data_IF_733830661666
#
_entry.id   IF_733830661666
#
_cell.length_a   1.000
_cell.length_b   1.000
_cell.length_c   1.000
_cell.angle_alpha   90.00
_cell.angle_beta   90.00
_cell.angle_gamma   90.00
#
_symmetry.space_group_name_H-M   'P 1'
#
loop_
_entity.id
_entity.type
_entity.pdbx_description
1 polymer ?
#
# COMPACT_ATOMS: atom_id res chain seq x y z
N UNK A 1 -30.90 25.26 15.38
CA UNK A 1 -30.74 23.87 15.03
C UNK A 1 -30.83 23.80 13.48
N UNK A 2 -29.43 23.45 12.98
CA UNK A 2 -29.16 23.50 11.62
C UNK A 2 -30.30 22.09 10.73
N UNK A 3 -31.02 22.89 9.88
CA UNK A 3 -32.24 21.71 8.86
C UNK A 3 -31.16 20.84 8.35
N UNK A 4 -30.37 20.33 8.49
CA UNK A 4 -29.00 19.74 7.64
C UNK A 4 -29.65 18.61 7.81
N UNK A 5 -28.81 17.54 6.57
CA UNK A 5 -29.15 16.43 5.96
C UNK A 5 -27.98 15.72 7.26
N UNK A 6 -27.79 14.46 7.78
CA UNK A 6 -26.74 14.07 8.85
C UNK A 6 -26.54 12.49 7.86
N UNK A 7 -25.11 12.14 8.26
CA UNK A 7 -24.57 10.84 7.73
C UNK A 7 -24.21 10.05 9.38
N UNK A 8 -24.96 8.64 9.70
CA UNK A 8 -24.55 7.78 10.27
C UNK A 8 -23.62 6.93 9.98
N UNK A 9 -22.34 7.02 10.55
CA UNK A 9 -21.41 5.51 9.89
C UNK A 9 -21.67 4.49 10.20
N UNK A 10 -20.77 3.26 9.02
CA UNK A 10 -21.14 2.06 9.59
C UNK A 10 -21.20 1.40 10.77
N UNK A 11 -22.11 1.10 11.14
CA UNK A 11 -21.95 -0.19 12.45
C UNK A 11 -23.01 -1.45 12.35
N UNK A 12 -22.57 -2.23 13.20
CA UNK A 12 -23.74 -3.18 13.72
C UNK A 12 -25.18 -3.18 13.68
N UNK A 13 -25.92 -3.51 12.86
CA UNK A 13 -27.28 -2.90 12.98
C UNK A 13 -27.85 -4.25 12.87
N UNK A 14 -28.53 -4.33 14.09
CA UNK A 14 -29.43 -5.57 14.31
C UNK A 14 -30.58 -5.89 13.50
N UNK A 15 -31.35 -5.10 13.14
CA UNK A 15 -32.45 -5.44 12.08
C UNK A 15 -31.85 -6.36 10.69
N UNK A 16 -31.04 -5.92 10.91
CA UNK A 16 -30.13 -6.29 9.14
C UNK A 16 -28.97 -7.71 10.23
N UNK A 17 -29.60 -8.54 11.03
CA UNK A 17 -28.57 -9.62 11.48
C UNK A 17 -27.39 -9.41 11.70
N UNK A 18 -27.23 -7.95 12.34
CA UNK A 18 -25.97 -7.88 12.63
C UNK A 18 -24.43 -7.33 11.84
N UNK A 19 -25.48 -7.11 10.58
CA UNK A 19 -24.38 -6.66 9.22
C UNK A 19 -24.25 -5.25 9.69
N UNK A 20 -22.96 -4.84 8.87
CA UNK A 20 -22.60 -3.17 9.38
C UNK A 20 -23.61 -2.27 8.45
N UNK A 21 -24.38 -1.52 8.50
CA UNK A 21 -25.17 -0.31 7.78
C UNK A 21 -24.59 0.77 8.36
N UNK A 22 -24.80 2.00 7.14
CA UNK A 22 -24.69 3.29 7.45
C UNK A 22 -25.74 3.93 6.36
N UNK A 23 -26.26 4.94 7.33
CA UNK A 23 -27.70 5.76 7.14
C UNK A 23 -27.74 6.78 7.02
N UNK A 24 -28.08 7.62 5.65
CA UNK A 24 -28.26 9.08 5.91
C UNK A 24 -30.13 9.54 6.29
N UNK A 25 -29.80 10.93 6.66
CA UNK A 25 -31.37 11.16 7.33
C UNK A 25 -31.44 13.18 6.75
N UNK A 26 -32.51 12.94 6.55
CA UNK A 26 -32.73 14.56 6.33
C UNK A 26 -34.67 15.05 7.03
N UNK A 27 -34.59 15.68 8.05
CA UNK A 27 -35.79 16.57 8.20
C UNK A 27 -36.54 16.63 7.35
N UNK A 28 -37.66 16.61 7.28
CA UNK A 28 -38.89 17.36 6.12
C UNK A 28 -39.62 18.28 7.15
N UNK A 29 -39.92 19.26 6.75
CA UNK A 29 -40.92 19.93 7.21
C UNK A 29 -42.03 21.12 6.65
N UNK A 30 -42.90 21.40 7.23
CA UNK A 30 -43.88 22.22 6.56
C UNK A 30 -43.67 23.17 6.42
N UNK A 31 -45.03 24.33 6.05
CA UNK A 31 -44.87 25.77 5.32
C UNK A 31 -44.57 26.48 6.76
N UNK A 32 -44.64 26.51 7.76
CA UNK A 32 -44.65 26.78 9.04
C UNK A 32 -43.32 26.66 9.03
N UNK A 33 -42.52 25.78 9.29
CA UNK A 33 -41.40 25.53 9.77
C UNK A 33 -41.21 24.28 10.50
N UNK A 34 -42.55 23.99 11.26
CA UNK A 34 -42.46 22.43 11.97
C UNK A 34 -42.13 20.81 10.87
N UNK A 35 -41.01 20.37 11.91
CA UNK A 35 -40.97 19.09 11.06
C UNK A 35 -41.71 18.36 11.41
N UNK A 36 -42.11 17.33 10.43
CA UNK A 36 -43.31 16.92 9.74
C UNK A 36 -42.67 15.28 9.92
N UNK A 37 -41.38 15.20 9.66
CA UNK A 37 -40.87 13.81 9.42
C UNK A 37 -39.17 13.31 9.46
N UNK A 38 -38.95 12.62 9.25
CA UNK A 38 -37.90 11.92 8.64
C UNK A 38 -37.82 11.44 7.54
N UNK A 39 -36.56 11.75 6.63
CA UNK A 39 -36.55 10.57 5.46
C UNK A 39 -35.27 9.95 5.59
N UNK A 40 -35.32 8.76 6.08
CA UNK A 40 -33.98 8.24 5.94
C UNK A 40 -33.51 6.94 4.56
N UNK A 41 -31.67 7.14 4.53
CA UNK A 41 -32.09 6.09 3.83
C UNK A 41 -30.91 5.04 4.22
N UNK A 42 -30.92 3.89 4.02
CA UNK A 42 -29.48 3.15 4.23
C UNK A 42 -28.55 2.92 3.10
N UNK A 43 -27.44 3.37 3.67
CA UNK A 43 -26.26 3.00 2.21
C UNK A 43 -25.76 2.02 2.36
N UNK A 44 -25.61 1.20 1.18
CA UNK A 44 -24.99 -0.14 0.84
C UNK A 44 -24.02 -0.01 0.64
N UNK A 45 -22.83 -0.80 1.21
CA UNK A 45 -21.95 -0.92 1.27
C UNK A 45 -21.54 -1.42 0.22
N UNK A 46 -21.75 -1.97 -0.76
CA UNK A 46 -21.35 -2.62 -2.22
C UNK A 46 -21.17 -1.35 -2.91
N UNK A 47 -22.12 -0.08 -3.03
CA UNK A 47 -21.89 1.27 -3.64
C UNK A 47 -20.22 1.56 -3.25
N UNK A 48 -20.14 1.72 -2.26
CA UNK A 48 -19.07 2.24 -1.36
C UNK A 48 -17.65 1.31 -2.10
N UNK A 49 -17.67 0.45 -2.51
CA UNK A 49 -16.96 -0.94 -2.72
C UNK A 49 -16.93 -0.57 -4.21
N UNK A 50 -17.86 -0.39 -5.15
CA UNK A 50 -18.24 -0.37 -6.75
C UNK A 50 -17.24 1.27 -6.80
N UNK A 51 -17.20 2.11 -5.73
CA UNK A 51 -17.12 3.29 -6.38
C UNK A 51 -14.95 2.91 -5.76
N UNK A 52 -14.32 2.76 -4.75
CA UNK A 52 -12.85 2.44 -4.15
C UNK A 52 -12.51 1.87 -5.17
N UNK A 53 -13.05 0.05 -5.03
CA UNK A 53 -12.67 -0.86 -6.27
C UNK A 53 -12.24 -0.18 -7.70
N UNK A 54 -12.60 0.40 -8.50
CA UNK A 54 -11.68 0.82 -9.67
C UNK A 54 -10.38 0.57 -9.70
N UNK A 55 -10.12 -0.45 -9.92
CA UNK A 55 -8.59 -0.72 -10.26
C UNK A 55 -7.53 0.09 -11.34
N UNK A 56 -8.54 0.75 -12.21
CA UNK A 56 -8.00 1.06 -13.43
C UNK A 56 -6.92 2.47 -13.17
N UNK A 57 -5.74 1.55 -14.01
CA UNK A 57 -4.27 2.06 -14.17
C UNK A 57 -3.60 1.74 -12.91
N UNK A 58 -4.10 0.71 -11.95
CA UNK A 58 -3.35 0.64 -10.45
C UNK A 58 -2.77 -0.48 -10.56
N UNK A 59 -2.45 -1.44 -12.39
CA UNK A 59 -2.05 -2.36 -12.28
C UNK A 59 -2.68 -3.86 -11.51
N UNK A 60 -1.68 -4.86 -11.43
CA UNK A 60 -2.39 -5.91 -10.62
C UNK A 60 -2.59 -6.03 -9.08
N UNK A 61 -1.19 -5.28 -8.42
CA UNK A 61 -0.91 -5.30 -7.17
C UNK A 61 -1.76 -3.96 -6.16
N UNK A 62 -2.10 -3.12 -6.95
CA UNK A 62 -2.40 -2.05 -6.58
C UNK A 62 -3.99 -1.80 -6.22
N UNK A 63 -4.27 -0.95 -5.62
CA UNK A 63 -6.25 -1.09 -4.53
C UNK A 63 -6.12 0.02 -4.19
N UNK A 64 -7.09 0.33 -3.93
CA UNK A 64 -8.03 1.47 -3.15
C UNK A 64 -8.43 1.16 -1.90
N UNK A 65 -8.70 1.55 -0.78
CA UNK A 65 -9.73 0.99 0.34
C UNK A 65 -9.31 1.93 1.32
N UNK A 66 -10.77 1.86 2.33
CA UNK A 66 -11.13 2.95 2.98
C UNK A 66 -11.07 2.44 4.79
N UNK A 67 -10.97 3.59 5.42
CA UNK A 67 -10.83 3.17 6.95
C UNK A 67 -11.13 4.11 7.92
N UNK A 68 -11.48 3.76 9.01
CA UNK A 68 -11.94 5.05 9.94
C UNK A 68 -11.56 4.99 11.15
N UNK A 69 -11.63 5.72 12.21
CA UNK A 69 -11.28 5.70 13.65
C UNK A 69 -12.61 5.73 13.85
N UNK A 70 -13.11 4.58 15.11
CA UNK A 70 -14.33 4.37 15.63
C UNK A 70 -14.13 3.93 16.81
N UNK A 71 -14.83 3.98 18.04
CA UNK A 71 -14.74 3.88 18.99
C UNK A 71 -13.68 3.33 19.76
N UNK A 72 -12.37 3.95 19.32
CA UNK A 72 -11.03 3.43 20.14
C UNK A 72 -10.40 2.53 18.86
N UNK A 73 -11.07 2.11 17.61
CA UNK A 73 -10.86 1.67 16.95
C UNK A 73 -10.21 2.06 15.57
N UNK A 74 -9.21 1.03 14.96
CA UNK A 74 -9.11 1.42 13.33
C UNK A 74 -9.75 0.41 12.55
N UNK A 75 -10.99 0.69 11.58
CA UNK A 75 -11.89 -0.35 10.92
C UNK A 75 -11.83 -0.12 9.67
N UNK A 76 -12.13 -1.12 8.73
CA UNK A 76 -12.40 -1.11 7.61
C UNK A 76 -13.32 -0.64 7.30
N UNK A 77 -14.30 0.24 5.85
CA UNK A 77 -15.49 1.27 5.49
C UNK A 77 -15.17 0.68 4.08
N UNK A 78 -14.51 -0.29 3.75
CA UNK A 78 -14.61 -0.58 1.75
C UNK A 78 -13.95 -1.95 2.24
N UNK A 79 -13.90 -3.16 1.51
CA UNK A 79 -13.36 -4.21 1.31
C UNK A 79 -12.23 -4.43 0.62
N UNK A 80 -10.93 -4.97 1.01
CA UNK A 80 -10.00 -5.33 0.20
C UNK A 80 -9.57 -6.54 -0.54
N UNK A 81 -9.07 -6.34 -1.75
CA UNK A 81 -9.59 -7.47 -2.49
C UNK A 81 -8.16 -8.16 -2.94
N UNK A 82 -7.19 -7.56 -2.65
CA UNK A 82 -5.42 -8.14 -2.87
C UNK A 82 -4.64 -8.83 -1.92
N UNK A 83 -5.80 -8.77 -0.62
CA UNK A 83 -5.33 -9.50 0.94
C UNK A 83 -6.28 -10.64 0.72
N UNK A 84 -6.00 -11.89 -0.27
CA UNK A 84 -7.21 -12.74 -0.22
C UNK A 84 -7.70 -13.61 1.11
N UNK A 85 -8.60 -14.41 0.86
CA UNK A 85 -10.02 -15.26 1.69
C UNK A 85 -11.09 -14.52 2.38
N UNK A 86 -11.35 -12.65 2.04
CA UNK A 86 -12.37 -12.23 2.34
C UNK A 86 -12.49 -11.95 3.92
N UNK A 87 -11.04 -12.17 4.67
CA UNK A 87 -11.25 -11.27 5.76
C UNK A 87 -11.00 -10.22 6.07
N UNK A 88 -10.61 -9.08 4.98
CA UNK A 88 -10.61 -7.35 5.38
C UNK A 88 -11.70 -7.08 4.54
N UNK A 89 -12.66 -7.44 5.17
CA UNK A 89 -14.21 -6.72 4.69
C UNK A 89 -14.94 -5.42 5.92
N UNK A 90 -15.49 -4.69 5.33
CA UNK A 90 -16.16 -3.89 6.24
C UNK A 90 -16.80 -4.28 7.30
N UNK A 91 -16.22 -2.96 8.22
CA UNK A 91 -15.79 -3.27 10.03
C UNK A 91 -14.88 -4.23 10.49
N UNK A 92 -14.36 -4.71 9.80
CA UNK A 92 -12.60 -5.84 10.34
C UNK A 92 -12.33 -4.74 11.62
N UNK A 93 -11.69 -5.00 12.46
CA UNK A 93 -11.24 -4.55 13.29
C UNK A 93 -9.16 -4.61 13.31
N UNK A 94 -8.65 -3.12 12.28
CA UNK A 94 -7.08 -3.49 12.40
C UNK A 94 -6.53 -2.86 13.27
N UNK A 95 -7.24 -2.26 14.39
CA UNK A 95 -6.07 -1.35 15.57
C UNK A 95 -4.81 -2.37 15.37
N UNK A 96 -4.78 -3.54 15.60
CA UNK A 96 -3.71 -4.27 16.76
C UNK A 96 -2.42 -4.43 15.28
N UNK A 97 -3.02 -3.94 13.83
CA UNK A 97 -2.12 -4.49 12.33
C UNK A 97 -2.04 -3.28 11.35
N UNK A 98 -3.04 -2.24 12.18
CA UNK A 98 -2.26 -0.95 10.98
C UNK A 98 -1.41 -0.60 11.00
N UNK A 99 -1.42 -0.58 9.25
CA UNK A 99 0.18 -0.02 8.89
C UNK A 99 0.50 1.27 9.19
N UNK A 100 2.11 1.92 9.36
CA UNK A 100 2.32 2.98 9.79
C UNK A 100 1.55 4.45 8.71
N UNK A 101 1.37 3.93 7.74
CA UNK A 101 0.63 4.58 7.09
C UNK A 101 -0.55 4.97 7.09
N UNK A 102 -1.42 4.17 7.39
CA UNK A 102 -2.64 4.23 7.52
C UNK A 102 -2.77 5.08 8.99
N UNK A 103 -2.05 4.64 10.01
CA UNK A 103 -1.65 5.12 11.61
C UNK A 103 -1.87 6.96 10.83
N UNK A 104 -0.76 7.39 10.44
CA UNK A 104 -0.46 8.49 9.66
C UNK A 104 -1.99 9.68 9.10
N UNK A 105 -2.14 8.91 8.17
CA UNK A 105 -3.59 9.13 7.33
C UNK A 105 -4.75 9.88 8.12
N UNK A 106 -4.67 9.15 8.85
CA UNK A 106 -5.99 9.08 10.16
C UNK A 106 -5.41 10.27 11.11
N UNK A 107 -4.42 10.53 11.31
CA UNK A 107 -3.99 11.37 11.81
C UNK A 107 -3.75 12.43 11.49
N UNK A 108 -4.21 12.53 10.54
CA UNK A 108 -4.56 14.02 9.34
C UNK A 108 -3.14 14.51 8.38
N UNK A 109 -1.78 13.43 8.21
CA UNK A 109 -0.74 13.49 7.70
C UNK A 109 -1.10 12.74 6.13
N UNK A 110 -0.25 13.82 5.22
CA UNK A 110 -0.33 13.81 3.72
C UNK A 110 0.80 12.99 3.84
N UNK A 111 0.12 11.62 3.80
CA UNK A 111 0.87 10.27 2.75
C UNK A 111 1.02 9.82 1.32
N UNK A 112 2.48 10.33 0.78
CA UNK A 112 3.03 10.08 -0.47
C UNK A 112 4.42 9.81 -0.30
N UNK A 113 4.58 8.17 0.13
CA UNK A 113 5.91 7.61 0.04
C UNK A 113 6.16 6.00 -0.15
N UNK A 114 6.71 5.56 -0.20
CA UNK A 114 7.20 4.37 0.26
C UNK A 114 7.39 3.79 1.37
N UNK A 115 6.47 2.68 1.91
CA UNK A 115 6.45 2.19 3.06
C UNK A 115 6.50 0.48 2.92
N UNK A 116 6.83 -0.07 3.95
CA UNK A 116 7.13 -1.47 4.22
C UNK A 116 5.22 -1.76 4.75
N UNK A 117 4.68 -3.02 3.87
CA UNK A 117 3.77 -3.50 4.47
C UNK A 117 3.88 -4.62 5.33
N UNK A 118 2.84 -5.27 5.68
CA UNK A 118 3.02 -6.47 6.61
C UNK A 118 3.05 -7.35 6.13
N UNK A 119 3.47 -7.68 4.94
CA UNK A 119 4.64 -8.87 4.53
C UNK A 119 6.19 -8.77 4.42
N UNK A 120 5.87 -7.31 4.78
CA UNK A 120 7.68 -7.09 4.63
C UNK A 120 7.75 -6.49 3.06
N UNK A 121 6.90 -5.87 2.16
CA UNK A 121 7.10 -6.22 1.26
C UNK A 121 7.46 -4.24 0.84
N UNK A 122 7.96 -3.40 0.17
CA UNK A 122 7.85 -2.21 -0.44
C UNK A 122 6.72 -1.52 -0.82
N UNK A 123 6.02 -1.18 -0.54
CA UNK A 123 4.64 -0.86 -1.33
C UNK A 123 4.71 1.08 -1.71
N UNK A 124 4.34 1.67 -2.66
CA UNK A 124 4.06 2.98 -2.63
C UNK A 124 2.42 3.35 -2.33
N UNK A 125 2.39 4.28 -1.32
CA UNK A 125 1.24 4.72 -0.67
C UNK A 125 1.04 6.25 -0.93
N UNK A 126 0.24 6.38 -1.27
CA UNK A 126 -0.79 7.44 -1.06
C UNK A 126 -2.36 7.28 -0.09
N UNK A 127 -2.43 8.05 0.97
CA UNK A 127 -2.99 8.72 1.59
C UNK A 127 -3.29 9.82 2.17
N UNK A 128 -5.05 9.90 2.38
CA UNK A 128 -6.04 10.93 2.42
C UNK A 128 -6.69 11.14 3.25
N UNK A 129 -7.50 11.82 3.69
CA UNK A 129 -8.71 11.80 4.55
C UNK A 129 -9.82 12.72 3.81
N UNK A 130 -10.62 11.97 4.16
CA UNK A 130 -12.07 12.15 3.14
C UNK A 130 -13.35 12.58 4.29
N UNK A 131 -13.32 14.00 4.12
CA UNK A 131 -14.79 14.12 4.67
C UNK A 131 -15.91 13.48 4.42
N UNK A 132 -16.78 12.74 5.11
CA UNK A 132 -18.04 12.13 4.58
C UNK A 132 -19.18 12.89 4.80
N UNK A 133 -18.92 14.29 5.91
CA UNK A 133 -20.18 14.64 6.73
C UNK A 133 -20.44 14.40 7.70
N UNK A 134 -21.31 15.48 8.12
CA UNK A 134 -21.65 15.15 10.04
C UNK A 134 -20.34 14.73 11.09
N UNK A 135 -18.88 15.67 10.51
CA UNK A 135 -17.79 15.17 11.64
C UNK A 135 -17.30 13.88 11.40
N UNK A 136 -18.10 12.80 10.12
CA UNK A 136 -17.23 11.76 9.58
C UNK A 136 -15.87 11.73 9.01
N UNK A 137 -14.98 11.44 9.05
CA UNK A 137 -13.63 11.36 8.81
C UNK A 137 -13.14 9.94 7.99
N UNK A 138 -12.85 9.78 7.01
CA UNK A 138 -12.32 8.11 6.82
C UNK A 138 -11.14 8.40 5.86
N UNK A 139 -10.02 7.94 6.17
CA UNK A 139 -8.88 7.68 5.77
C UNK A 139 -8.85 7.08 4.33
N UNK A 140 -8.58 7.46 2.84
CA UNK A 140 -8.65 7.06 1.83
C UNK A 140 -7.08 6.39 1.46
N UNK A 141 -6.70 4.77 1.32
CA UNK A 141 -5.33 4.73 1.14
C UNK A 141 -5.50 4.25 -0.27
N UNK A 142 -4.62 4.40 -1.44
CA UNK A 142 -4.10 3.39 -2.74
C UNK A 142 -2.60 3.54 -2.08
N UNK A 143 -2.40 2.28 -2.81
CA UNK A 143 -1.07 1.16 -2.41
C UNK A 143 -1.09 0.42 -3.58
N UNK A 144 0.09 0.55 -3.80
CA UNK A 144 0.80 -0.18 -4.86
C UNK A 144 2.00 -0.88 -4.75
N UNK A 145 2.72 -2.49 -5.43
CA UNK A 145 3.81 -2.81 -5.17
C UNK A 145 4.75 -2.35 -5.86
N UNK A 146 5.83 -1.84 -5.20
CA UNK A 146 6.89 -0.88 -6.02
C UNK A 146 7.41 -1.31 -6.37
N UNK A 147 7.24 -2.77 -6.78
CA UNK A 147 8.32 -3.37 -8.08
C UNK A 147 7.56 -3.53 -9.34
N UNK A 148 6.09 -3.23 -8.92
CA UNK A 148 5.25 -3.61 -10.20
C UNK A 148 5.13 -1.78 -10.22
N UNK A 149 5.14 -1.19 -9.48
CA UNK A 149 4.57 0.54 -10.08
C UNK A 149 6.40 0.83 -11.02
N UNK A 150 7.52 0.35 -10.57
CA UNK A 150 8.77 0.76 -11.58
C UNK A 150 9.02 0.17 -12.73
N UNK A 151 7.99 -1.45 -12.67
CA UNK A 151 8.47 -2.24 -13.69
C UNK A 151 7.30 -2.26 -14.48
N UNK A 152 6.56 -1.86 -14.71
CA UNK A 152 5.19 -1.78 -15.46
C UNK A 152 5.54 -1.87 -16.82
N UNK A 153 5.48 -2.36 -17.51
CA UNK A 153 5.28 -2.97 -19.14
C UNK A 153 3.99 -1.81 -19.48
N UNK A 154 4.29 -1.06 -19.94
CA UNK A 154 3.10 -0.64 -21.36
C UNK A 154 2.10 -1.71 -21.78
N UNK A 155 0.73 -1.54 -21.81
CA UNK A 155 0.10 -2.44 -22.43
C UNK A 155 0.19 -3.44 -23.43
N UNK A 156 1.18 -3.74 -23.83
CA UNK A 156 2.14 -4.42 -24.64
C UNK A 156 2.62 -5.40 -24.34
N UNK A 157 2.34 -5.96 -22.79
CA UNK A 157 3.74 -7.42 -22.38
C UNK A 157 5.03 -7.13 -22.66
N UNK A 158 5.53 -6.14 -22.93
CA UNK A 158 6.78 -6.27 -23.43
C UNK A 158 7.67 -6.63 -22.09
N UNK A 159 8.94 -6.56 -22.35
CA UNK A 159 9.93 -6.85 -21.07
C UNK A 159 9.96 -5.14 -20.62
N UNK A 160 10.22 -5.68 -19.13
CA UNK A 160 10.47 -4.29 -18.61
C UNK A 160 11.86 -3.47 -18.70
N UNK A 161 11.69 -2.35 -18.27
CA UNK A 161 12.99 -1.38 -18.68
C UNK A 161 14.05 -1.91 -17.96
N UNK A 162 14.04 -2.48 -17.08
CA UNK A 162 15.66 -2.88 -16.24
C UNK A 162 15.99 -4.28 -16.89
N UNK A 163 14.95 -5.14 -17.80
CA UNK A 163 15.59 -5.97 -18.14
C UNK A 163 15.75 -5.71 -19.65
N UNK A 164 15.62 -4.79 -20.42
CA UNK A 164 16.27 -4.27 -21.99
C UNK A 164 17.44 -3.54 -20.95
N UNK A 165 17.86 -3.06 -20.01
CA UNK A 165 19.13 -2.37 -19.75
C UNK A 165 20.01 -3.50 -19.76
N UNK A 166 19.57 -4.40 -18.80
CA UNK A 166 21.00 -5.22 -18.62
C UNK A 166 21.12 -5.88 -19.88
N UNK A 167 19.74 -6.51 -21.33
CA UNK A 167 20.43 -7.07 -22.27
C UNK A 167 21.31 -6.12 -22.91
N UNK A 168 20.89 -5.13 -22.96
CA UNK A 168 21.61 -3.83 -24.01
C UNK A 168 23.25 -3.63 -23.48
N UNK A 169 23.44 -3.67 -22.33
CA UNK A 169 24.80 -3.44 -21.82
C UNK A 169 25.80 -5.12 -21.33
N UNK A 170 24.86 -5.81 -21.44
CA UNK A 170 25.68 -7.36 -21.09
C UNK A 170 25.76 -7.80 -19.94
N UNK A 171 24.79 -7.21 -18.74
CA UNK A 171 25.00 -7.18 -17.30
C UNK A 171 24.18 -8.77 -17.25
N UNK A 172 24.55 -9.52 -16.45
CA UNK A 172 23.78 -10.96 -16.09
C UNK A 172 22.35 -10.72 -15.43
N UNK A 173 22.65 -9.95 -14.12
CA UNK A 173 21.29 -9.50 -13.50
C UNK A 173 21.43 -7.81 -12.83
N UNK A 174 20.30 -7.40 -12.11
CA UNK A 174 20.01 -6.29 -12.07
C UNK A 174 18.94 -6.06 -10.84
N UNK A 175 19.46 -5.39 -9.97
CA UNK A 175 19.07 -5.61 -8.43
C UNK A 175 18.63 -4.01 -7.86
N UNK A 176 16.70 -3.99 -7.49
CA UNK A 176 16.62 -2.72 -6.52
C UNK A 176 16.86 -3.21 -5.29
N UNK A 177 17.70 -2.63 -4.65
CA UNK A 177 17.47 -2.72 -2.96
C UNK A 177 16.91 -1.68 -2.37
N UNK A 178 16.05 -1.50 -1.11
CA UNK A 178 15.84 -0.74 0.07
C UNK A 178 16.66 -0.35 0.77
N UNK A 179 16.19 0.80 1.51
CA UNK A 179 17.20 1.12 2.49
C UNK A 179 17.64 0.14 3.69
N UNK A 180 16.58 -0.71 4.02
CA UNK A 180 16.79 -1.80 4.56
C UNK A 180 17.20 -2.39 4.50
N UNK A 181 18.03 -3.25 3.06
CA UNK A 181 18.86 -4.06 2.71
C UNK A 181 17.65 -5.11 2.03
N UNK A 182 16.43 -4.84 1.72
CA UNK A 182 15.59 -5.52 1.33
C UNK A 182 15.39 -5.45 -0.46
N UNK A 183 16.26 -6.76 -1.02
CA UNK A 183 15.81 -6.99 -2.48
C UNK A 183 14.50 -7.52 -2.82
N UNK A 184 13.63 -5.88 -3.45
CA UNK A 184 12.44 -6.24 -3.69
C UNK A 184 12.35 -6.37 -4.89
N UNK A 185 13.36 -6.05 -6.06
CA UNK A 185 13.63 -6.44 -7.28
C UNK A 185 14.54 -6.79 -8.04
N UNK A 186 14.58 -8.04 -8.96
CA UNK A 186 15.69 -8.53 -9.22
C UNK A 186 14.87 -8.83 -10.93
N UNK A 187 16.24 -8.72 -12.05
CA UNK A 187 15.41 -9.21 -13.36
C UNK A 187 15.42 -11.20 -12.90
N UNK A 188 16.68 -11.59 -12.72
CA UNK A 188 16.51 -13.36 -12.71
C UNK A 188 15.55 -13.48 -11.91
N UNK A 189 15.09 -12.70 -10.67
CA UNK A 189 14.69 -13.82 -9.60
C UNK A 189 15.48 -14.97 -8.98
N UNK A 190 16.55 -15.26 -9.04
CA UNK A 190 17.22 -16.07 -8.10
C UNK A 190 17.25 -15.77 -6.55
N UNK A 191 17.63 -16.78 -5.83
CA UNK A 191 17.58 -16.88 -4.47
C UNK A 191 17.96 -16.00 -3.36
N UNK A 192 18.78 -14.86 -3.76
CA UNK A 192 18.26 -13.93 -3.27
C UNK A 192 17.23 -12.94 -3.52
N UNK A 193 16.01 -12.86 -4.45
CA UNK A 193 14.84 -12.04 -4.30
C UNK A 193 14.05 -12.47 -3.22
N UNK A 194 13.81 -11.23 -2.87
CA UNK A 194 12.79 -10.97 -1.67
C UNK A 194 13.43 -11.62 -0.06
N UNK A 195 15.26 -11.09 -0.20
CA UNK A 195 15.63 -11.51 0.95
C UNK A 195 15.95 -9.76 1.65
N UNK A 196 16.75 -10.06 2.45
CA UNK A 196 17.39 -9.19 3.25
C UNK A 196 19.09 -9.23 3.29
N UNK A 197 19.59 -8.23 2.25
CA UNK A 197 21.14 -8.42 2.47
C UNK A 197 21.96 -7.82 3.18
N UNK A 198 21.17 -7.01 4.66
CA UNK A 198 21.96 -6.71 5.59
C UNK A 198 22.39 -7.52 6.82
N UNK A 199 20.94 -8.58 7.20
CA UNK A 199 20.78 -9.51 8.33
C UNK A 199 20.66 -10.80 7.58
N UNK A 200 19.91 -10.81 6.29
CA UNK A 200 19.37 -11.94 5.78
C UNK A 200 20.34 -12.96 5.67
N UNK A 201 20.38 -14.05 5.00
CA UNK A 201 20.78 -15.14 4.62
C UNK A 201 21.83 -15.16 3.72
N UNK A 202 22.02 -14.36 2.78
CA UNK A 202 23.02 -13.82 2.09
C UNK A 202 23.95 -12.06 2.42
N UNK A 203 23.63 -11.92 3.67
CA UNK A 203 24.42 -10.74 4.02
C UNK A 203 25.99 -11.00 3.99
N UNK A 204 26.39 -12.05 4.24
CA UNK A 204 27.62 -12.13 4.67
C UNK A 204 28.73 -12.35 2.86
N UNK A 205 27.83 -12.52 1.56
CA UNK A 205 28.33 -12.55 0.40
C UNK A 205 28.76 -11.33 0.16
N UNK A 206 29.73 -11.44 -0.97
CA UNK A 206 30.15 -10.31 -1.41
C UNK A 206 28.79 -8.78 -2.15
N UNK A 207 27.90 -9.61 -2.49
CA UNK A 207 27.08 -8.21 -2.43
C UNK A 207 26.73 -7.84 -1.40
N UNK A 208 25.96 -8.91 -0.35
CA UNK A 208 25.52 -8.04 0.91
C UNK A 208 26.30 -7.58 1.42
N UNK A 209 28.09 -7.25 1.48
CA UNK A 209 28.83 -6.12 1.75
C UNK A 209 28.68 -5.49 1.26
N UNK A 210 28.71 -5.17 -0.05
CA UNK A 210 28.77 -4.47 -1.10
C UNK A 210 27.75 -3.06 -0.85
N UNK A 211 26.41 -4.27 -0.73
CA UNK A 211 24.63 -3.26 -0.24
C UNK A 211 25.14 -2.48 1.29
N UNK A 212 25.50 -3.25 2.17
CA UNK A 212 26.39 -2.31 3.42
C UNK A 212 27.00 -1.82 3.14
N UNK A 213 27.74 -1.62 2.45
CA UNK A 213 28.92 -0.51 2.26
C UNK A 213 28.68 0.85 1.94
N UNK A 214 27.68 0.51 0.47
CA UNK A 214 26.91 1.29 -0.38
C UNK A 214 25.96 2.13 0.66
N UNK A 215 24.97 1.71 1.40
CA UNK A 215 23.95 1.95 2.43
C UNK A 215 24.58 3.20 3.29
N UNK A 216 26.01 2.62 3.89
CA UNK A 216 26.70 3.62 4.89
C UNK A 216 27.20 4.73 4.70
N UNK A 217 28.05 4.73 3.08
CA UNK A 217 28.77 5.83 2.48
C UNK A 217 28.25 6.67 1.39
N UNK A 218 26.93 6.02 0.93
CA UNK A 218 26.45 6.88 0.21
C UNK A 218 27.08 7.48 -1.47
N UNK A 219 28.24 6.53 -1.27
CA UNK A 219 28.67 6.45 -2.37
C UNK A 219 28.69 5.34 -3.26
N UNK A 220 29.13 5.44 -4.24
CA UNK A 220 29.52 3.98 -5.78
C UNK A 220 30.28 3.23 -4.82
N UNK A 221 30.21 1.88 -4.99
CA UNK A 221 30.93 0.80 -4.16
C UNK A 221 31.40 -0.38 -6.00
N UNK A 222 32.26 -1.12 -5.67
CA UNK A 222 32.20 -2.37 -6.27
C UNK A 222 32.62 -3.87 -5.46
N UNK A 223 32.51 -4.65 -5.87
CA UNK A 223 32.49 -5.99 -5.09
C UNK A 223 33.07 -6.68 -6.17
N UNK A 224 34.41 -7.69 -6.33
CA UNK A 224 35.16 -8.44 -7.01
C UNK A 224 35.03 -9.55 -7.19
N UNK A 225 34.95 -10.66 -8.13
CA UNK A 225 34.30 -11.92 -8.46
C UNK A 225 35.03 -12.47 -7.17
N UNK A 226 33.81 -13.25 -6.80
CA UNK A 226 33.66 -14.39 -5.31
C UNK A 226 32.58 -15.26 -5.68
N UNK A 227 33.11 -16.63 -5.45
CA UNK A 227 31.72 -17.26 -5.39
C UNK A 227 30.48 -16.89 -4.92
N UNK A 228 29.54 -16.78 -5.27
CA UNK A 228 28.50 -16.39 -5.17
C UNK A 228 27.00 -17.26 -4.98
N UNK A 229 26.16 -17.38 -4.02
CA UNK A 229 25.70 -18.54 -4.02
C UNK A 229 24.21 -18.86 -4.27
N UNK A 230 23.32 -17.51 -4.62
CA UNK A 230 22.22 -17.28 -5.02
C UNK A 230 22.42 -18.10 -6.67
N UNK A 231 23.27 -17.89 -7.29
CA UNK A 231 23.72 -18.08 -8.88
C UNK A 231 24.50 -19.43 -8.74
N UNK A 232 24.23 -20.25 -7.80
CA UNK A 232 24.64 -21.95 -7.87
C UNK A 232 26.28 -21.83 -7.46
N UNK A 233 26.95 -20.54 -6.55
CA UNK A 233 28.03 -20.88 -6.25
C UNK A 233 29.29 -20.47 -7.48
N UNK A 234 28.43 -19.94 -8.77
CA UNK A 234 29.69 -18.88 -10.13
C UNK A 234 30.14 -17.83 -9.65
N UNK A 235 31.30 -17.47 -9.84
CA UNK A 235 31.75 -16.26 -9.22
C UNK A 235 31.15 -15.16 -10.12
N UNK A 236 30.47 -14.16 -9.26
CA UNK A 236 29.71 -13.05 -9.68
C UNK A 236 30.85 -11.64 -8.92
N UNK A 237 31.16 -10.70 -10.17
CA UNK A 237 31.09 -9.47 -9.57
C UNK A 237 30.27 -8.35 -9.27
N UNK A 238 29.57 -7.42 -8.32
CA UNK A 238 29.04 -6.05 -8.61
C UNK A 238 29.03 -4.65 -8.73
N UNK A 239 28.20 -4.25 -8.88
CA UNK A 239 28.71 -2.59 -8.72
C UNK A 239 27.66 -2.21 -8.36
N UNK A 240 27.42 -1.29 -6.94
CA UNK A 240 26.31 -0.99 -6.88
C UNK A 240 26.33 0.57 -6.77
N UNK A 241 25.53 1.39 -6.75
CA UNK A 241 24.97 2.97 -6.47
C UNK A 241 23.93 2.95 -5.86
N UNK A 242 23.74 4.41 -4.64
CA UNK A 242 22.82 4.59 -4.11
C UNK A 242 21.67 5.68 -4.76
N UNK A 243 20.32 5.48 -4.87
CA UNK A 243 19.61 6.15 -5.90
C UNK A 243 19.30 7.31 -4.29
N UNK A 244 19.59 8.26 -4.32
CA UNK A 244 19.31 9.36 -3.50
C UNK A 244 18.42 10.68 -4.16
N UNK A 245 17.28 10.80 -3.29
CA UNK A 245 15.91 11.55 -3.33
C UNK A 245 16.30 12.91 -2.34
N UNK A 246 16.67 13.78 -3.43
CA UNK A 246 16.83 15.54 -2.82
C UNK A 246 18.12 15.41 -2.10
N UNK A 247 19.14 14.37 -2.38
CA UNK A 247 20.08 14.70 -1.92
C UNK A 247 20.32 13.41 -0.63
N UNK A 248 19.31 12.76 -0.05
CA UNK A 248 19.18 12.04 1.12
C UNK A 248 18.73 10.71 0.33
#
# INVERSE_FOLDING_TARGET
>A
QEKSFVIEDFSAYSPSGGQQAAFSGAPVYDQAGNMQAVVSLQIPSQAINDIVQQRQGLGKTGETYLSAKKDGKIVFRSTMQTMGDGQYVLGYDLTDIAPQYLTETLNGQDVQDVYTDSSGAPVMVAGDLVDIGSGIQWAMITKQNLQEALTSTGSSGDEDYFSKYINEYGYYDLFLVNNEGYVFYTVTKEADYQTNMRDGKYSDSNLGQLIQQVSRSKEYGLADFAPYAPSNGQAAAFIAQPVLHQGE
#
